data_IF_227703613092
#
_entry.id   IF_227703613092
#
_cell.length_a   1.000
_cell.length_b   1.000
_cell.length_c   1.000
_cell.angle_alpha   90.00
_cell.angle_beta   90.00
_cell.angle_gamma   90.00
#
_symmetry.space_group_name_H-M   'P 1'
#
loop_
_entity.id
_entity.type
_entity.pdbx_description
1 polymer ?
#
# COMPACT_ATOMS: atom_id res chain seq x y z
N UNK A 1 -2.23 22.60 2.57
CA UNK A 1 -0.82 23.46 3.65
C UNK A 1 0.21 22.39 2.63
N UNK A 2 1.23 23.04 2.08
CA UNK A 2 1.91 21.81 2.01
C UNK A 2 3.37 21.57 2.94
N UNK A 3 3.81 20.43 2.63
CA UNK A 3 4.50 20.38 4.04
C UNK A 3 6.21 19.89 3.53
N UNK A 4 7.02 21.15 3.98
CA UNK A 4 8.52 21.32 3.68
C UNK A 4 9.25 20.09 4.40
N UNK A 5 9.83 19.84 3.42
CA UNK A 5 10.67 18.24 3.73
C UNK A 5 11.71 19.13 3.57
N UNK A 6 12.64 20.03 3.25
CA UNK A 6 13.97 20.43 2.71
C UNK A 6 15.01 20.06 4.16
N UNK A 7 14.71 20.52 5.16
CA UNK A 7 15.82 19.92 6.63
C UNK A 7 15.82 18.77 6.72
N UNK A 8 14.86 17.89 5.83
CA UNK A 8 15.59 16.11 6.41
C UNK A 8 16.02 15.97 5.07
N UNK A 9 16.04 16.28 3.96
CA UNK A 9 16.65 15.67 2.93
C UNK A 9 18.19 16.91 3.03
N UNK A 10 18.63 17.76 3.51
CA UNK A 10 20.11 18.31 3.92
C UNK A 10 20.97 18.38 4.74
N UNK A 11 20.30 16.82 5.88
CA UNK A 11 21.33 16.03 6.61
C UNK A 11 21.81 14.78 5.41
N UNK A 12 21.29 14.53 4.51
CA UNK A 12 22.30 13.91 3.33
C UNK A 12 22.23 12.07 3.91
N UNK A 13 21.68 11.38 4.63
CA UNK A 13 22.22 10.06 5.42
C UNK A 13 21.21 9.14 4.35
N UNK A 14 22.58 8.21 4.17
CA UNK A 14 21.41 6.73 3.51
C UNK A 14 20.36 6.74 4.28
N UNK A 15 19.19 6.30 3.75
CA UNK A 15 18.10 5.91 4.42
C UNK A 15 17.10 6.80 4.98
N UNK A 16 17.35 8.21 5.16
CA UNK A 16 16.58 9.29 5.12
C UNK A 16 15.08 9.11 4.12
N UNK A 17 15.40 8.76 2.76
CA UNK A 17 14.61 8.85 1.93
C UNK A 17 13.43 7.35 2.25
N UNK A 18 14.01 6.31 2.31
CA UNK A 18 12.87 5.50 2.94
C UNK A 18 12.36 6.06 4.03
N UNK A 19 12.64 6.80 5.47
CA UNK A 19 12.15 7.56 6.09
C UNK A 19 11.10 8.36 5.81
N UNK A 20 11.68 8.96 4.84
CA UNK A 20 10.40 10.04 4.04
C UNK A 20 9.52 9.13 3.75
N UNK A 21 9.42 8.41 2.95
CA UNK A 21 8.19 7.27 1.85
C UNK A 21 7.62 6.72 3.50
N UNK A 22 7.78 6.57 4.61
CA UNK A 22 6.96 5.43 5.48
C UNK A 22 6.82 7.14 7.02
N UNK A 23 7.04 7.92 6.01
CA UNK A 23 6.41 8.91 7.02
C UNK A 23 5.00 9.32 6.89
N UNK A 24 3.96 9.12 8.49
CA UNK A 24 2.42 9.28 8.48
C UNK A 24 1.82 10.36 7.53
N UNK A 25 2.57 11.07 7.87
CA UNK A 25 1.71 12.99 7.90
C UNK A 25 2.18 13.15 6.96
N UNK A 26 1.12 12.95 5.52
CA UNK A 26 1.17 13.25 4.10
C UNK A 26 2.29 12.39 3.61
N UNK A 27 2.42 11.34 3.76
CA UNK A 27 3.23 10.11 2.97
C UNK A 27 2.28 9.54 2.00
N UNK A 28 2.84 9.12 1.17
CA UNK A 28 2.27 8.47 0.14
C UNK A 28 1.51 7.11 0.18
N UNK A 29 1.99 6.54 1.54
CA UNK A 29 1.25 5.36 1.87
C UNK A 29 0.50 5.64 2.35
N UNK A 30 0.14 6.93 3.08
CA UNK A 30 -1.38 7.16 3.99
C UNK A 30 -2.21 7.05 2.81
N UNK A 31 -2.02 7.87 1.48
CA UNK A 31 -2.74 8.26 0.48
C UNK A 31 -3.09 6.66 -0.15
N UNK A 32 -2.20 5.96 -0.14
CA UNK A 32 -2.12 4.87 -1.50
C UNK A 32 -3.37 3.82 -0.14
N UNK A 33 -3.27 3.87 1.24
CA UNK A 33 -3.67 2.69 2.07
C UNK A 33 -5.05 2.34 1.44
N UNK A 34 -6.32 3.17 1.34
CA UNK A 34 -7.35 3.33 0.69
C UNK A 34 -7.66 2.02 -0.42
N UNK A 35 -6.45 2.36 -1.50
CA UNK A 35 -6.51 1.83 -2.97
C UNK A 35 -5.97 0.24 -2.40
N UNK A 36 -5.06 0.25 -1.49
CA UNK A 36 -4.24 -1.17 -1.25
C UNK A 36 -5.54 -1.80 -0.19
N UNK A 37 -6.19 -1.31 0.11
CA UNK A 37 -7.04 -1.57 1.48
C UNK A 37 -8.67 -2.33 0.22
N UNK A 38 -8.61 -1.17 -0.64
CA UNK A 38 -9.55 -2.16 -1.15
C UNK A 38 -9.42 -3.09 -2.56
N UNK A 39 -8.11 -2.88 -3.29
CA UNK A 39 -7.33 -3.74 -3.69
C UNK A 39 -7.21 -5.66 -3.39
N UNK A 40 -6.97 -5.57 -2.02
CA UNK A 40 -6.77 -6.43 -1.45
C UNK A 40 -8.16 -7.72 -0.91
N UNK A 41 -8.75 -6.01 -0.46
CA UNK A 41 -10.57 -6.85 0.02
C UNK A 41 -10.78 -7.59 -1.50
N UNK A 42 -11.14 -6.84 -2.72
CA UNK A 42 -11.34 -7.67 -3.74
C UNK A 42 -10.36 -8.95 -4.03
N UNK A 43 -9.09 -8.61 -4.03
CA UNK A 43 -8.26 -10.01 -4.60
C UNK A 43 -8.74 -11.21 -4.01
N UNK A 44 -8.83 -10.71 -2.67
CA UNK A 44 -9.27 -11.94 -1.14
C UNK A 44 -10.78 -12.66 -1.55
N UNK A 45 -11.73 -11.41 -1.99
CA UNK A 45 -12.84 -11.70 -2.66
C UNK A 45 -12.74 -12.70 -3.13
N UNK A 46 -12.44 -12.71 -4.19
CA UNK A 46 -11.83 -13.41 -5.84
C UNK A 46 -11.13 -14.58 -5.36
N UNK A 47 -10.57 -15.01 -4.31
CA UNK A 47 -9.74 -16.03 -4.23
C UNK A 47 -10.49 -17.10 -3.49
N UNK A 48 -11.34 -16.31 -2.46
CA UNK A 48 -12.02 -17.42 -1.35
C UNK A 48 -13.08 -17.73 -2.62
N UNK A 49 -13.96 -16.87 -3.14
CA UNK A 49 -14.77 -17.47 -4.12
C UNK A 49 -14.15 -18.33 -5.29
N UNK A 50 -13.07 -18.33 -5.62
CA UNK A 50 -12.47 -19.52 -6.30
C UNK A 50 -11.98 -20.70 -5.16
N UNK A 51 -11.74 -20.60 -4.03
CA UNK A 51 -11.57 -21.67 -3.08
C UNK A 51 -12.51 -22.36 -2.59
N UNK A 52 -13.66 -21.78 -2.41
CA UNK A 52 -14.73 -22.11 -1.59
C UNK A 52 -16.43 -22.17 -2.70
N UNK A 53 -16.19 -21.36 -3.81
CA UNK A 53 -17.68 -21.28 -4.50
C UNK A 53 -17.45 -22.13 -5.78
N UNK A 54 -16.13 -22.49 -6.39
CA UNK A 54 -15.64 -23.44 -7.64
C UNK A 54 -15.86 -24.41 -7.23
N UNK A 55 -16.41 -25.91 -7.76
CA UNK A 55 -16.29 -26.78 -7.68
C UNK A 55 -14.68 -27.73 -8.20
N UNK A 56 -14.25 -28.44 -8.28
CA UNK A 56 -13.05 -29.30 -8.48
C UNK A 56 -13.01 -29.00 -10.20
N UNK A 57 -14.30 -29.30 -10.82
CA UNK A 57 -14.38 -29.68 -12.49
C UNK A 57 -14.29 -28.07 -13.40
N UNK A 58 -14.82 -27.22 -12.49
CA UNK A 58 -14.60 -25.93 -13.34
C UNK A 58 -13.38 -25.22 -12.79
N UNK A 59 -12.27 -25.85 -11.75
CA UNK A 59 -11.71 -24.97 -10.99
C UNK A 59 -9.95 -25.49 -12.40
N UNK A 60 -10.24 -26.51 -13.28
CA UNK A 60 -9.27 -27.13 -13.94
C UNK A 60 -9.19 -26.46 -15.31
#
# INVERSE_FOLDING_TARGET
MTVQYNQFVLTGGPGIFFRLLLKWRGGVLKLISLDLIIFASIYTLISCLYRFAISENAQR
#
